data_IF_616366774171
#
_entry.id   IF_616366774171
#
_cell.length_a   1.000
_cell.length_b   1.000
_cell.length_c   1.000
_cell.angle_alpha   90.00
_cell.angle_beta   90.00
_cell.angle_gamma   90.00
#
_symmetry.space_group_name_H-M   'P 1'
#
loop_
_entity.id
_entity.type
_entity.pdbx_description
1 polymer ?
#
# COMPACT_ATOMS: atom_id res chain seq x y z
N UNK A 1 7.09 7.32 -14.79
CA UNK A 1 6.42 6.54 -15.81
C UNK A 1 7.65 5.03 -15.38
N UNK A 2 7.72 4.87 -14.17
CA UNK A 2 8.70 3.58 -14.02
C UNK A 2 7.71 2.67 -13.63
N UNK A 3 6.80 2.90 -13.46
CA UNK A 3 6.18 1.60 -12.34
C UNK A 3 5.59 0.51 -13.22
N UNK A 4 5.62 0.69 -14.39
CA UNK A 4 5.51 -0.55 -15.40
C UNK A 4 6.27 -1.24 -16.02
N UNK A 5 7.83 -0.91 -15.68
CA UNK A 5 8.59 -1.83 -16.31
C UNK A 5 8.89 -3.01 -15.23
N UNK A 6 8.95 -2.88 -13.83
CA UNK A 6 8.97 -4.21 -13.35
C UNK A 6 7.96 -5.16 -12.96
N UNK A 7 6.99 -5.39 -14.41
CA UNK A 7 6.43 -6.04 -14.43
C UNK A 7 6.35 -7.51 -15.27
N UNK A 8 7.52 -7.38 -16.03
CA UNK A 8 8.18 -8.01 -17.08
C UNK A 8 9.75 -8.26 -16.98
N UNK A 9 10.20 -8.81 -15.72
CA UNK A 9 11.53 -9.84 -16.27
C UNK A 9 11.60 -10.93 -15.52
N UNK A 10 12.07 -11.79 -16.08
CA UNK A 10 11.99 -13.47 -15.49
C UNK A 10 12.44 -13.76 -14.56
N UNK A 11 12.32 -13.52 -13.27
CA UNK A 11 12.31 -14.25 -12.26
C UNK A 11 13.57 -14.86 -11.22
N UNK A 12 15.02 -14.64 -11.33
CA UNK A 12 15.63 -14.24 -10.64
C UNK A 12 17.20 -13.62 -10.77
N UNK A 13 16.90 -12.80 -12.41
CA UNK A 13 18.40 -12.55 -12.42
C UNK A 13 18.20 -10.81 -12.85
N UNK A 14 16.62 -10.55 -13.06
CA UNK A 14 16.22 -9.10 -12.90
C UNK A 14 15.56 -8.50 -11.02
N UNK A 15 15.91 -9.80 -10.29
CA UNK A 15 14.76 -9.25 -9.35
C UNK A 15 16.09 -8.68 -8.35
N UNK A 16 17.32 -8.49 -8.39
CA UNK A 16 18.73 -8.13 -7.68
C UNK A 16 18.80 -7.22 -8.46
N UNK A 17 18.70 -6.95 -9.80
CA UNK A 17 19.02 -5.63 -11.00
C UNK A 17 17.58 -4.62 -10.00
N UNK A 18 16.06 -5.06 -9.66
CA UNK A 18 14.93 -4.71 -9.39
C UNK A 18 15.49 -3.89 -7.83
N UNK A 19 15.88 -4.44 -7.11
CA UNK A 19 17.18 -4.20 -5.78
C UNK A 19 17.68 -2.89 -5.81
N UNK A 20 18.66 -2.61 -6.62
CA UNK A 20 19.93 -2.04 -7.13
C UNK A 20 18.99 -0.64 -7.52
N UNK A 21 17.41 -0.62 -8.37
CA UNK A 21 17.46 0.10 -8.72
C UNK A 21 16.64 0.75 -8.07
N UNK A 22 15.76 -0.07 -6.88
CA UNK A 22 14.99 0.70 -6.32
C UNK A 22 15.50 1.37 -4.75
N UNK A 23 16.82 0.83 -4.51
CA UNK A 23 17.81 1.21 -3.86
C UNK A 23 18.27 2.58 -3.61
N UNK A 24 18.56 2.62 -5.12
CA UNK A 24 19.24 4.27 -5.69
C UNK A 24 17.90 5.05 -5.78
N UNK A 25 16.39 4.85 -5.83
CA UNK A 25 15.71 5.23 -5.92
C UNK A 25 15.06 6.12 -4.43
N UNK A 26 15.55 5.13 -3.16
CA UNK A 26 15.57 5.59 -1.90
C UNK A 26 16.42 6.58 -2.04
N UNK A 27 17.89 6.44 -2.57
CA UNK A 27 19.19 7.60 -1.99
C UNK A 27 18.87 8.96 -3.00
N UNK A 28 18.03 8.29 -4.04
CA UNK A 28 17.91 9.94 -4.45
C UNK A 28 16.81 10.65 -3.74
N UNK A 29 15.63 10.19 -3.20
CA UNK A 29 14.77 10.68 -2.60
C UNK A 29 15.34 11.24 -1.16
N UNK A 30 16.44 10.69 -0.53
CA UNK A 30 17.10 11.33 1.09
C UNK A 30 17.22 12.81 0.24
N UNK A 31 17.83 12.95 -1.13
CA UNK A 31 18.50 14.22 -1.19
C UNK A 31 17.20 15.22 -1.71
N UNK A 32 15.86 14.88 -1.25
CA UNK A 32 14.95 15.78 -1.77
C UNK A 32 14.20 15.83 -0.32
N UNK A 33 13.76 14.76 -0.01
CA UNK A 33 12.64 14.73 1.18
C UNK A 33 12.97 13.91 2.12
N UNK A 34 12.98 14.03 3.50
CA UNK A 34 13.06 13.45 4.71
C UNK A 34 13.22 11.66 4.99
N UNK A 35 14.18 11.33 5.42
CA UNK A 35 14.01 10.11 5.54
C UNK A 35 12.83 9.55 5.66
N UNK A 36 12.02 8.10 5.17
CA UNK A 36 11.14 8.04 5.25
C UNK A 36 9.59 8.81 5.29
N UNK A 37 9.71 9.47 4.19
CA UNK A 37 8.48 10.10 3.27
C UNK A 37 7.60 9.04 2.83
N UNK A 38 6.02 9.75 2.68
CA UNK A 38 5.53 9.16 2.11
C UNK A 38 5.89 8.73 0.58
N UNK A 39 7.01 9.22 -0.19
CA UNK A 39 7.38 9.33 -1.49
C UNK A 39 7.93 7.81 -1.23
N UNK A 40 8.34 7.67 -0.03
CA UNK A 40 9.46 6.15 -0.21
C UNK A 40 8.43 4.73 0.02
N UNK A 41 7.18 5.18 0.67
CA UNK A 41 6.33 3.60 0.71
C UNK A 41 6.50 3.10 -0.62
N UNK A 42 5.76 3.45 -1.80
CA UNK A 42 6.00 2.71 -2.91
C UNK A 42 7.23 1.96 -3.33
N UNK A 43 8.35 2.87 -3.05
CA UNK A 43 9.68 1.90 -3.33
C UNK A 43 9.75 0.73 -2.21
N UNK A 44 9.51 1.29 -1.00
CA UNK A 44 9.84 -0.24 0.14
C UNK A 44 8.68 -0.93 -0.16
N UNK A 45 7.27 -0.74 -0.58
CA UNK A 45 6.54 -1.85 -1.12
C UNK A 45 6.81 -2.83 -1.94
N UNK A 46 7.64 -2.23 -2.91
CA UNK A 46 8.37 -3.17 -4.44
C UNK A 46 9.14 -3.85 -3.66
N UNK A 47 10.11 -3.00 -2.86
CA UNK A 47 11.43 -4.09 -2.39
C UNK A 47 11.17 -4.80 -1.75
N UNK A 48 10.07 -4.94 -0.89
CA UNK A 48 8.87 -5.40 0.15
C UNK A 48 8.56 -7.01 -0.70
N UNK A 49 7.52 -6.77 -1.86
CA UNK A 49 7.71 -7.48 -2.93
C UNK A 49 8.28 -8.67 -3.81
N UNK A 50 9.73 -7.83 -3.90
CA UNK A 50 10.81 -8.77 -3.96
C UNK A 50 11.16 -9.73 -3.40
N UNK A 51 11.14 -9.22 -1.98
CA UNK A 51 11.79 -10.42 -1.33
C UNK A 51 10.60 -11.26 -1.25
N UNK A 52 9.41 -10.76 -1.06
CA UNK A 52 8.08 -11.59 -0.77
C UNK A 52 8.65 -12.92 -2.23
N UNK A 53 8.44 -12.85 -3.34
CA UNK A 53 9.03 -13.85 -4.24
C UNK A 53 10.17 -14.05 -4.56
N UNK A 54 11.57 -13.82 -3.21
CA UNK A 54 12.36 -14.60 -3.05
C UNK A 54 11.90 -15.58 -2.03
N UNK A 55 11.19 -15.38 -1.65
CA UNK A 55 10.67 -16.52 -0.24
C UNK A 55 11.41 -15.88 1.02
N UNK A 56 11.62 -14.60 1.17
CA UNK A 56 12.61 -13.94 1.90
C UNK A 56 11.53 -13.29 2.82
N UNK A 57 10.38 -13.92 3.66
CA UNK A 57 9.13 -13.11 4.02
C UNK A 57 9.52 -12.03 5.64
N UNK A 58 10.66 -12.72 5.97
CA UNK A 58 11.08 -12.02 7.32
C UNK A 58 11.56 -10.34 6.89
N UNK A 59 12.09 -10.28 5.26
CA UNK A 59 12.58 -8.64 5.17
C UNK A 59 10.93 -8.07 4.54
N UNK A 60 10.05 -9.25 3.72
CA UNK A 60 9.09 -8.14 2.99
C UNK A 60 7.90 -7.91 4.33
N UNK A 61 8.17 -8.72 5.50
CA UNK A 61 7.35 -8.40 6.59
C UNK A 61 8.09 -6.87 6.93
N UNK A 62 8.89 -6.97 7.33
CA UNK A 62 9.98 -6.12 7.71
C UNK A 62 9.67 -4.43 7.08
N UNK A 63 9.84 -4.43 5.65
CA UNK A 63 9.02 -3.87 5.04
C UNK A 63 7.78 -3.29 4.55
N UNK A 64 6.96 -3.91 5.04
CA UNK A 64 5.80 -3.95 5.17
C UNK A 64 5.34 -3.04 6.13
N UNK A 65 5.92 -3.56 7.55
CA UNK A 65 5.72 -2.30 8.39
C UNK A 65 6.43 -1.25 8.59
N UNK A 66 7.28 -0.64 7.45
CA UNK A 66 7.73 -0.09 7.41
C UNK A 66 7.01 1.10 6.34
N UNK A 67 6.33 0.45 5.67
CA UNK A 67 5.38 1.53 4.74
C UNK A 67 4.31 1.63 5.76
N UNK A 68 4.10 1.01 6.48
CA UNK A 68 2.57 1.05 6.97
C UNK A 68 2.95 2.00 8.71
N UNK A 69 4.20 2.40 9.06
CA UNK A 69 4.47 3.27 10.22
C UNK A 69 4.68 4.56 9.19
N UNK A 70 5.06 4.58 8.06
CA UNK A 70 5.41 6.03 7.22
C UNK A 70 3.70 6.65 7.45
N UNK A 71 2.97 5.47 6.62
CA UNK A 71 1.78 5.96 5.72
C UNK A 71 0.60 6.51 7.89
N UNK A 72 0.58 5.82 8.57
CA UNK A 72 0.07 6.04 9.94
C UNK A 72 0.42 7.43 10.30
N UNK A 73 2.07 7.74 10.08
CA UNK A 73 2.00 8.51 11.01
C UNK A 73 2.49 10.12 10.12
N UNK A 74 2.12 10.22 8.96
CA UNK A 74 2.32 11.17 7.37
C UNK A 74 0.48 11.42 7.36
N UNK A 75 -0.38 10.89 7.67
CA UNK A 75 -1.83 10.96 6.69
C UNK A 75 -3.01 10.98 7.71
N UNK A 76 -3.81 12.08 7.67
CA UNK A 76 -5.13 11.87 8.04
C UNK A 76 -6.28 12.35 7.14
N UNK A 77 -5.85 11.67 5.36
CA UNK A 77 -6.81 11.89 4.53
C UNK A 77 -7.57 10.40 4.43
N UNK A 78 -8.28 10.51 3.57
CA UNK A 78 -9.44 8.86 3.32
C UNK A 78 -8.55 8.18 2.33
N UNK A 79 -7.93 9.01 1.17
CA UNK A 79 -7.19 8.51 -0.31
C UNK A 79 -6.25 7.44 0.31
N UNK A 80 -5.59 7.65 1.63
CA UNK A 80 -4.36 7.31 2.21
C UNK A 80 -4.77 6.03 2.93
N UNK A 81 -5.71 5.93 3.33
CA UNK A 81 -6.29 4.64 3.90
C UNK A 81 -6.52 3.39 2.86
N UNK A 82 -6.70 3.94 1.95
CA UNK A 82 -6.49 3.08 0.13
C UNK A 82 -5.24 2.52 0.32
N UNK A 83 -4.58 3.13 0.11
CA UNK A 83 -3.20 2.83 -0.07
C UNK A 83 -3.07 1.76 1.61
N UNK A 84 -3.56 2.23 2.38
CA UNK A 84 -2.85 1.34 3.90
C UNK A 84 -3.71 0.24 3.46
N UNK A 85 -4.68 -0.20 3.27
CA UNK A 85 -5.43 -1.35 2.67
C UNK A 85 -4.65 -2.25 2.28
N UNK A 86 -3.52 -1.72 1.01
CA UNK A 86 -2.46 -2.81 0.19
C UNK A 86 -1.81 -3.02 1.32
N UNK A 87 -1.25 -2.05 2.14
CA UNK A 87 -0.05 -2.57 2.65
C UNK A 87 -0.67 -3.83 3.70
N UNK A 88 -1.54 -3.40 4.27
CA UNK A 88 -2.21 -4.83 5.63
C UNK A 88 -2.55 -5.97 4.43
N UNK A 89 -3.11 -6.13 3.53
CA UNK A 89 -2.90 -6.81 2.70
C UNK A 89 -1.99 -8.05 2.21
N UNK A 90 -0.76 -7.22 2.22
CA UNK A 90 0.75 -7.65 1.64
C UNK A 90 1.32 -8.35 2.88
N UNK A 91 1.32 -7.58 4.12
CA UNK A 91 1.44 -8.05 5.17
C UNK A 91 0.63 -9.87 5.63
N UNK A 92 -0.70 -9.35 5.38
CA UNK A 92 -1.76 -10.64 5.57
C UNK A 92 -0.81 -11.74 4.91
N UNK A 93 -0.65 -11.89 3.48
CA UNK A 93 -0.42 -12.57 2.55
C UNK A 93 1.46 -12.79 2.65
N UNK A 94 1.97 -11.81 3.38
CA UNK A 94 3.77 -12.25 4.01
C UNK A 94 3.62 -13.24 5.10
N UNK A 95 2.58 -13.20 6.14
CA UNK A 95 2.70 -14.18 7.23
C UNK A 95 1.78 -15.23 7.13
N UNK A 96 1.05 -15.47 6.11
CA UNK A 96 0.27 -16.51 5.57
C UNK A 96 1.71 -17.58 5.10
N UNK A 97 2.32 -17.12 4.50
CA UNK A 97 3.30 -17.63 3.62
C UNK A 97 4.60 -17.81 4.01
N UNK A 98 4.79 -17.49 5.52
CA UNK A 98 5.92 -17.74 6.74
C UNK A 98 5.18 -18.92 7.72
N UNK A 99 4.03 -19.22 7.13
CA UNK A 99 3.34 -20.01 8.23
C UNK A 99 2.90 -18.96 9.44
N UNK A 100 2.58 -18.19 9.64
CA UNK A 100 1.77 -17.32 10.64
C UNK A 100 0.86 -17.31 10.14
N UNK A 101 -0.44 -17.78 10.77
CA UNK A 101 -1.59 -17.94 10.22
C UNK A 101 -2.64 -16.81 11.43
N UNK A 102 -2.21 -16.80 12.59
CA UNK A 102 -2.33 -16.32 13.46
C UNK A 102 -2.89 -14.49 13.12
N UNK A 103 -1.26 -13.77 13.13
CA UNK A 103 -0.93 -12.48 12.57
C UNK A 103 -1.25 -12.52 11.23
N UNK A 104 -1.36 -13.59 9.98
CA UNK A 104 -1.79 -13.51 8.86
C UNK A 104 -3.43 -13.12 8.78
N UNK A 105 -4.30 -13.84 9.64
CA UNK A 105 -5.43 -13.48 9.64
C UNK A 105 -5.93 -11.97 10.75
N UNK A 106 -5.29 -11.88 11.58
CA UNK A 106 -5.72 -10.11 12.49
C UNK A 106 -5.11 -9.04 11.24
N UNK A 107 -4.53 -9.73 10.27
CA UNK A 107 -4.23 -8.41 9.08
C UNK A 107 -5.23 -8.22 7.86
N UNK A 108 -5.51 -9.95 8.00
CA UNK A 108 -7.35 -9.93 6.91
C UNK A 108 -8.11 -8.70 7.53
N UNK A 109 -8.29 -9.22 8.33
CA UNK A 109 -9.52 -8.94 9.19
C UNK A 109 -9.45 -7.13 9.52
N UNK A 110 -8.01 -6.70 9.73
CA UNK A 110 -8.20 -4.98 9.99
C UNK A 110 -7.98 -4.61 7.98
N UNK A 111 -7.46 -5.28 7.28
CA UNK A 111 -7.81 -4.53 5.69
C UNK A 111 -9.31 -4.94 5.32
N UNK A 112 -10.16 -5.84 5.96
CA UNK A 112 -11.34 -5.67 5.55
C UNK A 112 -11.93 -4.86 6.17
N UNK A 113 -11.82 -4.57 7.34
CA UNK A 113 -12.43 -3.62 8.45
C UNK A 113 -12.31 -2.05 7.72
N UNK A 114 -11.07 -1.52 7.61
CA UNK A 114 -10.85 -0.38 6.60
C UNK A 114 -11.57 -0.39 4.86
N UNK A 115 -11.62 -1.49 4.56
CA UNK A 115 -12.35 -1.38 3.08
C UNK A 115 -13.57 -1.10 3.72
N UNK A 116 -14.20 -1.81 4.09
CA UNK A 116 -15.71 -1.79 4.96
C UNK A 116 -16.37 -0.22 5.07
N UNK A 117 -15.04 0.31 5.98
CA UNK A 117 -15.47 1.58 6.50
C UNK A 117 -15.20 2.68 5.13
N UNK A 118 -14.48 2.59 4.35
CA UNK A 118 -14.22 3.29 3.12
C UNK A 118 -15.15 3.27 2.16
N UNK A 119 -15.99 1.76 1.74
CA UNK A 119 -16.88 2.01 1.37
C UNK A 119 -18.75 2.58 1.29
N UNK A 120 -18.62 2.28 3.02
CA UNK A 120 -19.92 3.13 3.41
C UNK A 120 -19.75 4.22 3.19
N UNK A 121 -18.34 5.21 3.86
CA UNK A 121 -18.01 6.42 3.69
C UNK A 121 -18.63 6.97 2.15
N UNK A 122 -17.76 6.33 0.97
CA UNK A 122 -17.96 7.00 -0.33
C UNK A 122 -19.98 6.64 -0.60
N UNK A 123 -20.24 5.33 0.13
CA UNK A 123 -21.74 5.18 -0.19
C UNK A 123 -22.78 6.89 0.30
N UNK A 124 -22.41 6.92 1.45
CA UNK A 124 -22.64 8.36 1.73
C UNK A 124 -22.54 9.51 1.56
N UNK A 125 -21.91 9.93 0.96
CA UNK A 125 -21.55 10.96 -0.02
C UNK A 125 -22.26 10.73 -1.10
N UNK A 126 -22.67 9.93 -1.93
CA UNK A 126 -22.96 9.40 -3.31
C UNK A 126 -24.40 9.71 -3.36
N UNK A 127 -25.51 8.95 -1.84
CA UNK A 127 -26.30 9.58 -1.35
C UNK A 127 -26.68 11.09 -1.33
N UNK A 128 -25.66 11.59 -0.64
CA UNK A 128 -25.98 13.13 -0.05
C UNK A 128 -25.74 13.96 -1.09
N UNK A 129 -24.93 13.50 -2.74
CA UNK A 129 -24.68 14.41 -3.74
C UNK A 129 -26.09 14.19 -4.70
N UNK A 130 -26.54 12.83 -4.61
CA UNK A 130 -27.73 12.84 -5.28
C UNK A 130 -29.11 13.19 -4.84
N UNK A 131 -29.11 13.62 -3.55
CA UNK A 131 -29.76 14.25 -3.18
C UNK A 131 -30.18 15.98 -3.14
N UNK A 132 -28.75 16.17 -3.07
CA UNK A 132 -28.88 18.32 -3.40
C UNK A 132 -29.19 18.17 -5.17
N UNK A 133 -28.19 17.35 -6.18
CA UNK A 133 -28.96 17.71 -7.01
C UNK A 133 -30.70 16.78 -7.53
N UNK A 134 -31.58 16.53 -6.49
CA UNK A 134 -32.73 16.94 -6.75
C UNK A 134 -33.15 17.89 -6.24
N UNK A 135 -32.76 18.81 -5.07
CA UNK A 135 -33.54 20.21 -5.22
C UNK A 135 -33.24 21.22 -5.89
N UNK A 136 -32.31 21.19 -6.77
CA UNK A 136 -31.74 21.84 -8.00
C UNK A 136 -32.59 22.15 -9.30
N UNK A 137 -32.82 20.25 -9.61
CA UNK A 137 -34.18 19.92 -10.57
C UNK A 137 -35.22 21.02 -10.39
N UNK A 138 -35.91 21.11 -8.94
CA UNK A 138 -37.35 21.26 -8.54
C UNK A 138 -37.35 22.88 -8.85
N UNK A 139 -36.32 24.04 -8.98
CA UNK A 139 -36.45 25.24 -9.32
C UNK A 139 -36.56 26.00 -10.66
N UNK A 140 -37.12 24.77 -11.78
CA UNK A 140 -37.57 25.37 -13.18
C UNK A 140 -38.79 25.19 -13.40
#
# INVERSE_FOLDING_TARGET
MYNSVGFIDSYKNDLSKALDYYHLALEMNTKRFPIDDLEDVNIYNNIAMIYFKQCNYFEAIRLHHKCLDIQLNATTLLRDREIMVGSYWNLALAYSKSEQNSEALDYFQVALAIEENIFSFRSSISQETSSNDKYYKNCL
#
